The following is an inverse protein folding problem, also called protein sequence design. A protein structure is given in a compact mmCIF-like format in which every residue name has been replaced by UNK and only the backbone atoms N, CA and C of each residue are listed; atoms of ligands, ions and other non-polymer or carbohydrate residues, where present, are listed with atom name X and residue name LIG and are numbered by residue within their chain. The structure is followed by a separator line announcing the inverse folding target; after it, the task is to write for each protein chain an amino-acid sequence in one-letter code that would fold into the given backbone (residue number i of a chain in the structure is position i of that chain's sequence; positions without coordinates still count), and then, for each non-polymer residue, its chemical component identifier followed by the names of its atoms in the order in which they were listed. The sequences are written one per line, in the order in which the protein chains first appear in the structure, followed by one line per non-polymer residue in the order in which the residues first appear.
data_IF_084126275752
#
_entry.id   IF_084126275752
#
_cell.length_a   1.000
_cell.length_b   1.000
_cell.length_c   1.000
_cell.angle_alpha   90.00
_cell.angle_beta   90.00
_cell.angle_gamma   90.00
#
_symmetry.space_group_name_H-M   'P 1'
#
loop_
_entity.id
_entity.type
_entity.pdbx_description
1 polymer ?
#
# COMPACT_ATOMS: atom_id res chain seq x y z
N UNK A 1 -6.56 -13.55 -16.25
CA UNK A 1 -7.11 -12.07 -15.25
C UNK A 1 -7.56 -12.45 -14.20
N UNK A 2 -7.23 -11.33 -13.40
CA UNK A 2 -7.67 -11.24 -11.72
C UNK A 2 -8.92 -10.73 -11.63
N UNK A 3 -9.45 -12.01 -11.06
CA UNK A 3 -11.18 -11.68 -10.97
C UNK A 3 -11.12 -12.08 -9.18
N UNK A 4 -12.38 -11.42 -9.05
CA UNK A 4 -13.16 -11.59 -7.33
C UNK A 4 -13.01 -10.48 -6.59
N UNK A 5 -12.48 -9.34 -7.57
CA UNK A 5 -12.72 -8.10 -6.78
C UNK A 5 -13.47 -7.41 -6.45
N UNK A 6 -14.87 -6.64 -5.35
CA UNK A 6 -15.62 -7.20 -5.36
C UNK A 6 -15.57 -4.92 -5.64
N UNK A 7 -15.20 -4.92 -6.86
CA UNK A 7 -15.05 -3.31 -7.70
C UNK A 7 -14.44 -2.94 -8.27
N UNK A 8 -14.38 -2.32 -8.74
CA UNK A 8 -12.97 -1.65 -10.14
C UNK A 8 -11.99 -1.23 -8.98
N UNK A 9 -10.77 -1.82 -8.72
CA UNK A 9 -9.77 -1.12 -8.50
C UNK A 9 -9.35 0.08 -8.89
N UNK A 10 -9.07 1.36 -7.61
CA UNK A 10 -8.64 2.64 -8.29
C UNK A 10 -7.54 2.86 -7.70
N UNK A 11 -6.36 2.14 -7.59
CA UNK A 11 -5.04 2.43 -6.63
C UNK A 11 -4.17 0.91 -7.34
N UNK A 12 -3.42 0.90 -8.26
CA UNK A 12 -2.75 -0.13 -8.18
C UNK A 12 -1.12 0.33 -8.37
N UNK A 13 0.07 -0.63 -7.77
CA UNK A 13 1.11 -0.38 -7.25
C UNK A 13 2.24 -1.49 -7.15
N UNK A 14 3.12 -2.01 -7.79
CA UNK A 14 3.91 -3.07 -8.17
C UNK A 14 5.30 -2.70 -7.28
N UNK A 15 5.75 -3.66 -6.56
CA UNK A 15 6.92 -3.95 -5.78
C UNK A 15 8.23 -3.63 -6.70
N UNK A 16 9.48 -3.56 -6.43
CA UNK A 16 10.38 -2.87 -7.46
C UNK A 16 10.79 -4.13 -8.36
N UNK A 17 10.36 -4.99 -7.69
CA UNK A 17 10.92 -6.79 -8.19
C UNK A 17 9.62 -7.03 -9.21
N UNK A 18 8.67 -6.15 -9.14
CA UNK A 18 7.24 -6.63 -10.06
C UNK A 18 6.34 -8.15 -9.89
N UNK A 19 7.08 -8.17 -8.91
CA UNK A 19 6.58 -9.88 -8.35
C UNK A 19 5.19 -9.49 -6.94
N UNK A 20 4.83 -8.36 -6.85
CA UNK A 20 3.98 -8.09 -6.08
C UNK A 20 2.80 -6.98 -6.52
N UNK A 21 2.08 -7.21 -6.53
CA UNK A 21 0.93 -6.22 -7.06
C UNK A 21 -0.37 -5.95 -5.96
N UNK A 22 -0.12 -4.22 -5.41
CA UNK A 22 -1.03 -4.12 -4.77
C UNK A 22 -2.50 -3.16 -5.15
N UNK A 23 -3.45 -3.68 -5.03
CA UNK A 23 -4.34 -3.10 -5.46
C UNK A 23 -5.69 -2.54 -4.24
N UNK A 24 -5.92 -1.29 -4.98
CA UNK A 24 -7.24 -0.90 -3.78
C UNK A 24 -8.03 -0.02 -4.63
N UNK A 25 -9.48 0.19 -3.53
CA UNK A 25 -10.26 0.78 -4.24
C UNK A 25 -11.51 0.96 -2.91
N UNK A 26 -10.93 0.30 -1.89
CA UNK A 26 -12.41 0.17 -0.68
C UNK A 26 -11.33 0.45 0.09
N UNK A 27 -11.88 -0.30 1.57
CA UNK A 27 -10.88 0.02 2.90
C UNK A 27 -10.15 -1.14 2.67
N UNK A 28 -10.02 -1.96 2.17
CA UNK A 28 -9.50 -3.47 2.20
C UNK A 28 -8.20 -3.26 0.83
N UNK A 29 -6.83 -3.35 1.34
CA UNK A 29 -5.98 -3.44 -0.15
C UNK A 29 -5.67 -4.98 -0.34
N UNK A 30 -5.73 -5.22 -1.38
CA UNK A 30 -5.65 -6.38 -1.87
C UNK A 30 -3.69 -6.88 -2.59
N UNK A 31 -3.05 -7.98 -2.38
CA UNK A 31 -1.70 -8.11 -2.73
C UNK A 31 -1.59 -9.08 -3.24
N UNK A 32 -1.46 -9.10 -4.60
CA UNK A 32 -1.09 -10.51 -5.56
C UNK A 32 0.31 -10.54 -5.68
N UNK A 33 0.67 -11.81 -5.43
CA UNK A 33 2.22 -12.86 -5.98
C UNK A 33 1.91 -13.34 -6.65
N UNK A 34 3.02 -12.75 -7.64
CA UNK A 34 3.16 -13.25 -9.60
C UNK A 34 4.13 -14.16 -9.17
N UNK A 35 5.01 -14.72 -8.54
CA UNK A 35 6.13 -15.48 -7.86
C UNK A 35 5.58 -16.73 -8.57
N UNK A 36 6.49 -17.70 -9.01
CA UNK A 36 6.03 -19.07 -9.77
C UNK A 36 4.75 -19.29 -10.67
N UNK A 37 4.68 -18.13 -11.56
CA UNK A 37 3.58 -17.99 -12.60
C UNK A 37 2.64 -17.16 -12.64
N UNK A 38 2.39 -16.42 -11.75
CA UNK A 38 1.34 -15.61 -11.58
C UNK A 38 0.65 -15.70 -10.20
N UNK A 39 -0.67 -15.04 -10.13
CA UNK A 39 -1.45 -15.30 -8.97
C UNK A 39 -2.57 -16.15 -9.23
N UNK A 40 -2.58 -16.75 -10.34
CA UNK A 40 -3.51 -17.76 -10.28
C UNK A 40 -3.26 -19.44 -9.53
N UNK A 41 -3.87 -19.69 -8.71
CA UNK A 41 -3.80 -21.03 -7.64
C UNK A 41 -3.16 -20.44 -6.40
N UNK A 42 -2.96 -19.15 -5.97
CA UNK A 42 -2.70 -18.06 -5.00
C UNK A 42 -4.01 -17.54 -4.47
N UNK A 43 -3.71 -17.46 -2.92
CA UNK A 43 -4.29 -16.68 -1.71
C UNK A 43 -3.93 -15.35 -2.21
N UNK A 44 -4.52 -14.23 -2.54
CA UNK A 44 -3.74 -12.81 -2.33
C UNK A 44 -3.85 -12.50 -0.86
N UNK A 45 -2.89 -11.58 -0.16
CA UNK A 45 -2.59 -11.25 1.14
C UNK A 45 -4.07 -10.00 0.94
N UNK A 46 -4.42 -10.06 2.24
CA UNK A 46 -5.30 -8.71 2.49
C UNK A 46 -4.80 -7.96 3.56
N UNK A 47 -5.09 -6.83 3.59
CA UNK A 47 -4.51 -5.96 4.25
C UNK A 47 -5.53 -4.80 4.86
N UNK A 48 -5.77 -4.87 5.90
CA UNK A 48 -6.94 -4.24 6.64
C UNK A 48 -6.77 -3.40 7.74
N UNK A 49 -7.08 -2.29 7.47
CA UNK A 49 -6.17 -0.71 7.97
C UNK A 49 -7.30 0.29 8.24
N UNK A 50 -7.66 0.83 7.27
CA UNK A 50 -8.44 2.06 6.72
C UNK A 50 -9.40 1.80 6.62
N UNK A 51 -10.43 2.22 7.77
CA UNK A 51 -11.80 2.88 7.72
C UNK A 51 -12.84 3.44 6.74
N UNK A 52 -11.91 4.21 5.42
CA UNK A 52 -12.05 4.94 4.29
C UNK A 52 -11.60 4.45 3.42
N UNK A 53 -12.16 4.79 1.91
CA UNK A 53 -11.13 4.34 0.63
C UNK A 53 -9.84 4.65 0.69
N UNK A 54 -9.19 4.02 0.65
CA UNK A 54 -7.73 3.40 -0.15
C UNK A 54 -7.67 5.06 -1.14
N UNK A 55 -6.71 5.70 -0.97
CA UNK A 55 -6.52 7.02 -2.10
C UNK A 55 -5.20 6.76 -2.72
N UNK A 56 -4.03 6.18 -2.19
CA UNK A 56 -2.65 6.16 -2.18
C UNK A 56 -2.08 5.16 -1.90
N UNK A 57 -1.32 4.00 -2.83
CA UNK A 57 -0.71 3.21 -2.35
C UNK A 57 1.03 3.13 -3.22
N UNK A 58 1.79 3.01 -2.23
CA UNK A 58 3.27 3.27 -2.96
C UNK A 58 4.36 2.17 -2.23
N UNK A 59 4.66 1.45 -2.59
CA UNK A 59 5.71 0.12 -2.45
C UNK A 59 7.36 1.29 -2.47
N UNK A 60 8.12 0.97 -1.29
CA UNK A 60 9.07 1.14 -1.16
C UNK A 60 9.86 1.08 -2.03
N UNK A 61 11.28 1.19 -2.63
CA UNK A 61 11.86 1.18 -3.86
C UNK A 61 12.87 -0.12 -3.32
N UNK A 62 12.92 -0.64 -2.47
CA UNK A 62 13.69 -1.86 -1.96
C UNK A 62 13.02 -2.20 -0.92
N UNK A 63 13.10 -4.19 -0.55
CA UNK A 63 12.28 -4.92 0.16
C UNK A 63 10.64 -4.74 0.10
N UNK A 64 9.78 -5.28 0.48
CA UNK A 64 8.76 -5.88 0.17
C UNK A 64 7.96 -4.79 1.61
N UNK A 65 8.11 -3.05 1.27
CA UNK A 65 7.16 -2.82 2.38
C UNK A 65 6.03 -1.84 1.20
N UNK A 66 5.18 -1.66 2.11
CA UNK A 66 3.88 -0.48 1.27
C UNK A 66 3.85 0.52 2.04
N UNK A 67 3.16 1.19 1.26
CA UNK A 67 2.54 2.61 2.01
C UNK A 67 1.53 2.71 1.32
N UNK A 68 0.20 2.74 1.91
CA UNK A 68 -0.79 2.83 1.94
C UNK A 68 -1.64 4.41 2.49
N UNK A 69 -2.24 5.39 1.93
CA UNK A 69 -3.17 6.36 2.55
C UNK A 69 -4.53 6.57 1.98
N UNK A 70 -5.81 6.87 3.15
CA UNK A 70 -6.84 6.57 2.71
C UNK A 70 -7.55 8.38 2.52
N UNK A 71 -8.86 8.48 2.40
CA UNK A 71 -9.68 9.38 2.43
C UNK A 71 -9.77 10.06 3.39
N UNK A 72 -9.91 9.40 4.71
CA UNK A 72 -9.92 10.00 6.02
C UNK A 72 -8.95 10.55 6.37
N UNK A 73 -7.55 10.50 5.70
CA UNK A 73 -6.36 11.04 6.54
C UNK A 73 -5.64 9.61 6.94
N UNK A 74 -6.11 8.88 7.01
CA UNK A 74 -5.08 7.31 7.42
C UNK A 74 -3.73 7.11 7.07
N UNK A 75 -2.67 6.91 7.10
CA UNK A 75 -1.59 6.14 6.95
C UNK A 75 -1.41 5.05 7.63
N UNK A 76 -1.32 3.75 6.66
CA UNK A 76 -0.36 2.54 6.85
C UNK A 76 0.92 2.23 6.49
N UNK A 77 1.53 1.75 6.56
CA UNK A 77 2.81 1.10 6.22
C UNK A 77 2.71 -0.43 6.70
N UNK A 78 3.23 -1.22 5.94
CA UNK A 78 2.57 -3.10 5.73
C UNK A 78 3.87 -3.10 5.66
N UNK A 79 4.55 -4.77 6.68
CA UNK A 79 5.61 -5.58 5.89
C UNK A 79 5.21 -6.71 5.30
N UNK A 80 5.73 -6.84 4.19
CA UNK A 80 4.68 -8.02 3.22
C UNK A 80 5.83 -9.04 3.12
N UNK A 81 5.37 -9.86 3.13
CA UNK A 81 6.37 -11.45 2.96
C UNK A 81 6.71 -11.43 1.26
N UNK A 82 6.87 -12.30 0.51
CA UNK A 82 7.76 -12.35 -0.78
C UNK A 82 5.94 -13.35 -1.29
N UNK A 83 4.78 -13.64 -1.03
CA UNK A 83 3.79 -14.15 -1.24
C UNK A 83 2.56 -12.90 -0.75
N UNK A 84 2.93 -11.79 -0.43
CA UNK A 84 2.10 -10.72 -0.54
C UNK A 84 1.32 -10.81 0.60
N UNK A 85 1.56 -11.99 1.74
CA UNK A 85 0.68 -11.49 3.33
C UNK A 85 1.70 -10.80 4.18
N UNK A 86 1.37 -10.18 5.18
CA UNK A 86 1.84 -9.45 5.89
C UNK A 86 1.12 -8.56 6.96
N UNK A 87 1.36 -7.64 7.84
CA UNK A 87 0.47 -6.96 8.43
C UNK A 87 1.01 -5.35 8.51
N UNK A 88 0.27 -4.97 9.60
CA UNK A 88 0.79 -3.22 9.84
C UNK A 88 2.56 -3.06 10.29
N UNK A 89 3.15 -2.50 10.20
CA UNK A 89 4.39 -2.05 10.60
C UNK A 89 4.48 -0.78 11.38
N UNK A 90 3.58 0.46 11.30
CA UNK A 90 3.07 1.50 11.50
C UNK A 90 2.04 2.21 11.05
N UNK A 91 1.35 2.88 11.54
CA UNK A 91 0.43 4.09 11.22
C UNK A 91 0.39 5.32 11.65
N UNK A 92 -0.39 6.14 11.26
CA UNK A 92 -0.31 7.65 11.29
C UNK A 92 -1.29 8.28 11.06
N UNK A 93 -2.15 9.91 10.87
CA UNK A 93 -3.34 10.11 10.46
C UNK A 93 -2.97 11.55 10.30
N UNK A 94 -3.40 12.11 9.22
CA UNK A 94 -3.28 12.69 8.54
C UNK A 94 -5.00 14.08 8.90
N UNK A 95 -4.89 15.00 8.92
CA UNK A 95 -6.20 15.89 8.84
C UNK A 95 -7.05 15.87 7.97
N UNK A 96 -6.20 15.16 6.77
CA UNK A 96 -7.25 14.87 5.66
C UNK A 96 -6.84 14.49 4.62
N UNK A 97 -7.66 13.62 3.78
CA UNK A 97 -7.56 12.74 2.10
C UNK A 97 -6.05 12.95 1.61
N UNK A 98 -5.39 11.59 1.91
CA UNK A 98 -4.07 11.17 1.78
C UNK A 98 -3.93 11.39 0.18
N UNK A 99 -3.25 12.44 -0.55
CA UNK A 99 -3.33 12.28 -2.60
C UNK A 99 -2.10 11.99 -2.77
N UNK A 100 -1.01 11.91 -1.91
CA UNK A 100 0.40 11.79 -2.43
C UNK A 100 1.29 10.86 -1.20
N UNK A 101 1.85 10.19 -1.95
CA UNK A 101 3.12 9.46 -1.20
C UNK A 101 4.10 9.39 -1.82
N UNK A 102 5.51 9.67 -1.01
CA UNK A 102 6.60 9.35 -1.90
C UNK A 102 7.73 8.81 -0.35
N UNK A 103 8.29 7.73 -1.01
CA UNK A 103 9.55 7.36 -0.36
C UNK A 103 10.80 7.80 -0.87
N UNK A 104 11.86 7.98 0.21
CA UNK A 104 13.62 8.02 -0.28
C UNK A 104 14.01 6.63 -0.93
N UNK A 105 15.31 6.91 -1.65
CA UNK A 105 15.47 5.69 -2.39
C UNK A 105 15.93 4.63 -1.15
N UNK A 106 16.41 5.04 0.24
CA UNK A 106 16.95 3.94 1.31
C UNK A 106 15.24 3.78 1.47
N UNK A 107 14.66 3.56 1.35
CA UNK A 107 12.99 2.87 1.89
C UNK A 107 13.05 3.16 3.54
N UNK A 108 13.76 4.16 4.11
CA UNK A 108 13.95 4.42 5.08
C UNK A 108 12.61 5.61 5.90
N UNK A 109 12.64 6.60 4.73
CA UNK A 109 11.78 7.47 5.07
C UNK A 109 10.56 7.23 3.84
N UNK A 110 9.47 7.54 4.39
CA UNK A 110 8.24 7.82 3.97
C UNK A 110 7.89 9.76 3.84
N UNK A 111 7.39 10.19 2.79
CA UNK A 111 7.04 11.39 2.98
C UNK A 111 5.19 11.68 2.20
N UNK A 112 4.49 12.00 3.03
CA UNK A 112 2.85 11.92 2.37
C UNK A 112 2.40 13.61 2.48
N UNK A 113 1.58 13.83 1.20
CA UNK A 113 0.88 14.92 1.15
C UNK A 113 -0.69 14.80 1.32
N UNK A 114 -1.63 16.09 1.90
CA UNK A 114 -2.96 15.56 1.76
C UNK A 114 -3.42 17.23 0.96
N UNK A 115 -4.70 16.66 0.56
CA UNK A 115 -5.51 17.99 0.25
C UNK A 115 -5.74 19.14 0.40
N UNK A 116 -4.99 19.20 1.26
CA UNK A 116 -5.11 20.57 2.30
C UNK A 116 -3.59 21.56 2.16
N UNK A 117 -2.86 20.39 1.44
CA UNK A 117 -1.01 20.81 1.25
C UNK A 117 -0.38 20.59 2.49
N UNK A 118 -0.46 19.83 3.41
CA UNK A 118 0.28 19.53 4.35
C UNK A 118 1.21 18.53 4.04
N UNK A 119 2.06 18.14 4.61
CA UNK A 119 3.05 17.55 4.24
C UNK A 119 3.82 17.02 5.08
N UNK A 120 3.95 15.73 5.62
CA UNK A 120 4.44 15.01 6.75
C UNK A 120 5.29 13.94 6.21
N UNK A 121 6.63 14.04 6.82
CA UNK A 121 7.54 12.91 6.88
C UNK A 121 7.96 12.10 8.18
N UNK A 122 7.90 10.40 7.96
CA UNK A 122 8.25 9.58 9.09
C UNK A 122 9.56 8.66 8.88
N UNK A 123 10.04 7.98 9.64
CA UNK A 123 11.37 7.06 9.59
C UNK A 123 10.22 6.14 9.71
N UNK A 124 10.99 5.31 9.19
CA UNK A 124 9.84 4.06 8.43
C UNK A 124 11.35 2.67 9.68
N UNK A 125 10.66 2.49 10.78
CA UNK A 125 11.52 1.10 11.45
C UNK A 125 11.68 -0.19 10.39
N UNK A 126 13.16 -0.57 10.64
CA UNK A 126 13.55 -1.62 9.59
C UNK A 126 13.45 -2.99 10.91
#
# INVERSE_FOLDING_TARGET
MMSGYPGKPRNLAFNSSGKLLATGGYEIITVWSFENNGPEGTTPGQLECHESFVSMLSFAPHGNRLASGARDGSIAIWGLMSDGHGGSIGTSQMSDHVSSIAWKKDSKVIAAGNAKGQIVTWKVKT
#
